data_IF_892548895148
#
_entry.id   IF_892548895148
#
_cell.length_a   1.000
_cell.length_b   1.000
_cell.length_c   1.000
_cell.angle_alpha   90.00
_cell.angle_beta   90.00
_cell.angle_gamma   90.00
#
_symmetry.space_group_name_H-M   'P 1'
#
loop_
_entity.id
_entity.type
_entity.pdbx_description
1 polymer ?
#
# COMPACT_ATOMS: atom_id res chain seq x y z
N UNK A 1 34.94 20.22 0.08
CA UNK A 1 34.13 18.44 -0.15
C UNK A 1 33.02 18.52 0.61
N UNK A 2 31.77 18.41 0.15
CA UNK A 2 30.65 18.97 0.80
C UNK A 2 29.42 18.88 0.13
N UNK A 3 29.37 17.43 -0.62
CA UNK A 3 28.39 17.26 -1.62
C UNK A 3 27.66 15.49 -1.48
N UNK A 4 28.08 14.89 -0.10
CA UNK A 4 27.79 13.66 -0.12
C UNK A 4 26.27 13.60 0.84
N UNK A 5 25.88 14.74 1.45
CA UNK A 5 24.95 14.30 2.94
C UNK A 5 23.69 14.84 2.10
N UNK A 6 23.53 15.80 1.30
CA UNK A 6 21.93 15.30 0.36
C UNK A 6 21.42 14.40 -0.21
N UNK A 7 21.79 13.42 -0.58
CA UNK A 7 21.62 12.00 -0.77
C UNK A 7 21.76 10.84 0.16
N UNK A 8 20.72 11.56 1.10
CA UNK A 8 20.30 10.62 2.41
C UNK A 8 18.91 10.14 1.54
N UNK A 9 19.58 8.61 0.85
CA UNK A 9 18.70 7.64 -0.06
C UNK A 9 17.35 8.28 0.49
N UNK A 10 15.93 8.35 -0.08
CA UNK A 10 15.06 8.25 -0.01
C UNK A 10 13.92 6.89 0.20
N UNK A 11 14.90 5.77 0.77
CA UNK A 11 15.08 4.69 1.12
C UNK A 11 13.71 4.09 2.36
N UNK A 12 12.79 4.10 2.10
CA UNK A 12 11.89 3.23 3.05
C UNK A 12 12.22 2.23 3.71
N UNK A 13 12.05 2.28 5.10
CA UNK A 13 12.28 1.71 6.06
C UNK A 13 11.20 0.36 5.89
N UNK A 14 10.11 0.85 5.76
CA UNK A 14 8.40 0.57 5.94
C UNK A 14 9.16 -0.66 4.48
N UNK A 15 9.26 -2.01 5.13
CA UNK A 15 9.36 -3.26 4.33
C UNK A 15 7.78 -3.86 3.62
N UNK A 16 7.33 -4.35 2.25
CA UNK A 16 6.62 -5.08 1.57
C UNK A 16 6.30 -5.69 2.64
N UNK A 17 4.19 -5.86 2.74
CA UNK A 17 4.07 -6.71 3.01
C UNK A 17 3.80 -8.27 2.38
N UNK A 18 4.42 -9.20 3.63
CA UNK A 18 5.16 -11.03 2.92
C UNK A 18 3.55 -11.47 2.17
N UNK A 19 3.90 -11.66 0.66
CA UNK A 19 3.10 -12.73 0.25
C UNK A 19 2.92 -13.82 1.31
N UNK A 20 1.94 -14.14 1.64
CA UNK A 20 1.61 -15.42 2.33
C UNK A 20 1.67 -17.08 1.83
N UNK A 21 3.09 -17.31 1.91
CA UNK A 21 3.29 -18.50 1.55
C UNK A 21 2.30 -19.62 1.58
N UNK A 22 1.61 -20.26 0.85
CA UNK A 22 -0.01 -21.06 1.61
C UNK A 22 0.54 -22.40 1.41
N UNK A 23 1.76 -22.71 0.56
CA UNK A 23 1.30 -23.60 0.32
C UNK A 23 2.72 -25.03 1.21
N UNK A 24 3.31 -23.88 1.72
CA UNK A 24 4.44 -24.30 2.67
C UNK A 24 4.14 -24.60 4.16
N UNK A 25 3.28 -24.05 4.88
CA UNK A 25 2.90 -24.00 6.19
C UNK A 25 1.59 -24.82 6.66
N UNK A 26 1.41 -25.86 7.21
CA UNK A 26 0.59 -26.13 8.26
C UNK A 26 0.53 -24.98 9.58
N UNK A 27 0.65 -23.88 9.19
CA UNK A 27 0.17 -22.59 10.31
C UNK A 27 -1.30 -22.45 10.50
N UNK A 28 -1.68 -22.46 12.13
CA UNK A 28 -2.68 -22.50 12.58
C UNK A 28 -3.85 -21.48 12.11
N UNK A 29 -3.70 -20.80 11.47
CA UNK A 29 -4.19 -19.71 10.12
C UNK A 29 -4.82 -19.85 8.97
N UNK A 30 -4.44 -21.24 8.72
CA UNK A 30 -5.46 -21.65 7.43
C UNK A 30 -6.27 -22.08 7.59
N UNK A 31 -6.58 -23.42 8.85
CA UNK A 31 -8.00 -23.51 9.69
C UNK A 31 -9.00 -22.63 9.89
N UNK A 32 -8.12 -21.65 10.91
CA UNK A 32 -8.86 -20.12 11.49
C UNK A 32 -9.32 -19.59 10.69
N UNK A 33 -8.96 -19.54 9.28
CA UNK A 33 -9.22 -18.51 8.17
C UNK A 33 -10.74 -18.91 7.56
N UNK A 34 -10.81 -20.36 7.79
CA UNK A 34 -11.74 -20.86 7.56
C UNK A 34 -13.09 -20.25 8.34
N UNK A 35 -12.61 -20.96 9.26
CA UNK A 35 -13.80 -20.38 10.29
C UNK A 35 -14.08 -19.33 10.58
N UNK A 36 -12.44 -17.96 10.47
CA UNK A 36 -13.19 -16.43 10.31
C UNK A 36 -13.59 -15.66 9.38
N UNK A 37 -13.90 -16.36 8.57
CA UNK A 37 -15.24 -16.04 7.65
C UNK A 37 -16.55 -15.73 8.03
N UNK A 38 -16.82 -16.29 9.34
CA UNK A 38 -18.26 -16.44 9.81
C UNK A 38 -18.52 -15.17 10.60
N UNK A 39 -17.19 -14.67 10.75
CA UNK A 39 -17.93 -13.05 11.30
C UNK A 39 -17.34 -11.56 11.59
N UNK A 40 -17.81 -10.47 11.41
CA UNK A 40 -17.65 -9.41 10.77
C UNK A 40 -16.38 -8.68 11.55
N UNK A 41 -15.89 -8.88 13.06
CA UNK A 41 -14.82 -8.47 13.77
C UNK A 41 -13.36 -9.30 12.83
N UNK A 42 -13.60 -10.55 11.63
CA UNK A 42 -12.37 -10.92 11.25
C UNK A 42 -12.13 -9.75 9.43
N UNK A 43 -13.31 -9.73 9.02
CA UNK A 43 -13.31 -8.78 8.14
C UNK A 43 -12.61 -7.23 8.25
N UNK A 44 -12.97 -6.94 9.74
CA UNK A 44 -12.54 -5.70 10.12
C UNK A 44 -11.01 -5.83 10.50
N UNK A 45 -10.47 -6.87 10.86
CA UNK A 45 -8.75 -6.65 11.12
C UNK A 45 -8.04 -6.66 9.99
N UNK A 46 -8.53 -7.04 9.01
CA UNK A 46 -7.94 -6.91 8.00
C UNK A 46 -7.48 -5.46 7.47
N UNK A 47 -8.73 -4.93 7.43
CA UNK A 47 -9.03 -3.48 6.94
C UNK A 47 -7.96 -2.95 7.76
N UNK A 48 -7.86 -3.38 9.21
CA UNK A 48 -7.40 -2.44 10.69
C UNK A 48 -5.69 -2.52 10.02
N UNK A 49 -5.54 -3.99 10.03
CA UNK A 49 -4.08 -4.27 9.28
C UNK A 49 -3.63 -3.61 8.33
N UNK A 50 -4.43 -3.19 7.38
CA UNK A 50 -4.06 -2.15 6.50
C UNK A 50 -3.33 -1.27 6.81
N UNK A 51 -4.87 -0.71 7.36
CA UNK A 51 -4.63 1.10 7.87
C UNK A 51 -3.81 1.09 8.67
N UNK A 52 -3.26 0.42 9.65
CA UNK A 52 -2.23 0.41 10.28
C UNK A 52 -0.86 0.52 9.61
N UNK A 53 -0.67 -0.42 8.49
CA UNK A 53 0.34 -0.09 7.85
C UNK A 53 0.06 1.20 6.83
N UNK A 54 -0.41 1.09 6.25
CA UNK A 54 -0.56 2.86 5.35
C UNK A 54 -0.45 3.88 6.36
N UNK A 55 -1.01 3.57 7.14
CA UNK A 55 -0.93 4.76 8.79
C UNK A 55 1.27 5.00 8.74
N UNK A 56 1.60 3.84 9.10
CA UNK A 56 3.01 3.71 9.67
C UNK A 56 3.83 3.98 7.95
N UNK A 57 3.18 3.50 7.01
CA UNK A 57 4.15 4.67 5.60
C UNK A 57 3.75 6.06 5.86
N UNK A 58 2.57 6.26 6.31
CA UNK A 58 2.12 7.66 5.90
C UNK A 58 3.07 8.55 6.98
N UNK A 59 3.41 8.17 8.32
CA UNK A 59 4.43 8.68 9.38
C UNK A 59 5.91 9.06 8.56
N UNK A 60 6.22 7.34 8.02
CA UNK A 60 7.50 7.80 7.41
C UNK A 60 7.78 8.84 5.86
N UNK A 61 6.83 8.80 5.54
CA UNK A 61 6.87 9.91 4.39
C UNK A 61 6.71 11.08 4.92
N UNK A 62 5.87 11.47 5.84
CA UNK A 62 6.11 12.69 6.45
C UNK A 62 7.59 13.23 6.94
N UNK A 63 7.79 12.18 7.60
CA UNK A 63 9.27 12.06 8.44
C UNK A 63 10.48 12.41 7.30
N UNK A 64 9.97 12.38 6.18
CA UNK A 64 11.46 12.32 4.87
C UNK A 64 10.60 14.10 4.12
N UNK A 65 9.46 14.42 4.88
CA UNK A 65 8.93 15.73 3.71
C UNK A 65 8.65 15.58 2.86
N UNK A 66 8.27 14.01 2.32
CA UNK A 66 7.75 13.68 1.30
C UNK A 66 6.55 14.35 0.20
N UNK A 67 6.74 14.64 -1.08
CA UNK A 67 5.07 15.55 -1.66
C UNK A 67 5.21 14.94 -2.45
N UNK A 68 3.53 14.58 -2.87
CA UNK A 68 3.29 14.12 -3.89
C UNK A 68 2.72 15.02 -4.68
N UNK A 69 3.19 15.19 -5.99
CA UNK A 69 3.29 16.23 -7.21
C UNK A 69 2.57 15.80 -8.45
N UNK A 70 1.42 16.62 -8.30
CA UNK A 70 0.30 16.50 -9.53
C UNK A 70 0.69 17.12 -11.17
N UNK A 71 1.35 15.73 -11.53
CA UNK A 71 1.11 16.38 -13.18
C UNK A 71 0.16 16.68 -13.96
N UNK A 72 0.68 17.93 -14.80
CA UNK A 72 -0.68 18.43 -15.48
C UNK A 72 -0.86 17.63 -16.67
N UNK A 73 -1.31 17.88 -18.11
CA UNK A 73 -1.65 17.39 -19.55
C UNK A 73 -0.32 17.94 -19.94
N UNK A 74 0.37 17.21 -20.71
CA UNK A 74 1.41 17.47 -21.08
C UNK A 74 2.83 16.90 -20.03
N UNK A 75 2.36 16.69 -19.00
CA UNK A 75 3.37 16.06 -17.54
C UNK A 75 4.39 17.32 -17.33
N UNK A 76 3.76 18.78 -17.07
CA UNK A 76 4.08 19.65 -16.29
C UNK A 76 4.22 19.54 -15.33
N UNK A 77 4.91 19.84 -13.88
CA UNK A 77 4.46 20.03 -13.14
C UNK A 77 3.42 20.93 -12.48
N UNK A 78 2.26 20.69 -12.35
CA UNK A 78 1.63 22.43 -11.64
C UNK A 78 2.16 22.37 -10.28
N UNK A 79 2.82 23.45 -9.96
CA UNK A 79 3.41 23.99 -8.81
C UNK A 79 2.42 24.31 -7.76
N UNK A 80 1.27 24.79 -8.01
CA UNK A 80 0.20 25.03 -6.98
C UNK A 80 -0.58 23.88 -6.99
N UNK A 81 -0.12 22.19 -7.37
CA UNK A 81 -0.70 21.51 -6.88
C UNK A 81 -0.04 20.20 -6.17
N UNK A 82 0.98 20.70 -5.54
CA UNK A 82 1.73 19.97 -5.05
C UNK A 82 1.03 19.63 -3.21
N UNK A 83 1.33 17.96 -3.11
CA UNK A 83 0.58 17.74 -1.90
C UNK A 83 1.25 17.20 -0.90
N UNK A 84 1.61 17.72 0.15
CA UNK A 84 2.70 17.04 1.14
C UNK A 84 2.01 15.83 2.04
N UNK A 85 2.69 15.02 2.09
CA UNK A 85 1.70 14.13 2.99
C UNK A 85 2.02 13.88 4.50
N UNK A 86 0.70 14.58 4.66
CA UNK A 86 1.03 15.17 6.33
C UNK A 86 -0.42 14.18 7.44
N UNK A 87 -0.18 13.86 8.30
CA UNK A 87 -0.75 13.08 9.20
C UNK A 87 -1.96 13.75 10.20
N UNK A 88 -3.04 13.83 9.56
CA UNK A 88 -3.70 14.62 10.58
C UNK A 88 -3.76 13.86 12.00
N UNK A 89 -3.75 14.69 13.08
CA UNK A 89 -3.26 13.83 14.62
C UNK A 89 -4.37 13.89 15.41
N UNK A 90 -5.34 15.00 14.87
CA UNK A 90 -6.43 14.80 15.69
C UNK A 90 -7.38 13.84 15.59
N UNK A 91 -7.45 13.31 14.10
CA UNK A 91 -7.94 12.06 13.83
C UNK A 91 -7.55 10.59 14.81
N UNK A 92 -6.31 10.98 15.08
CA UNK A 92 -5.25 9.50 15.66
C UNK A 92 -5.06 9.59 16.84
N UNK A 93 -6.14 10.40 17.97
CA UNK A 93 -6.03 10.67 19.30
C UNK A 93 -5.83 9.13 19.50
N UNK A 94 -5.13 8.80 20.39
CA UNK A 94 -4.88 7.75 21.34
C UNK A 94 -4.26 6.22 20.15
N UNK A 95 -3.72 7.02 19.27
CA UNK A 95 -2.94 5.70 18.49
C UNK A 95 -1.44 6.05 18.90
N UNK A 96 -1.01 6.68 19.51
CA UNK A 96 0.45 6.69 19.85
C UNK A 96 1.12 6.63 18.71
N UNK A 97 1.46 7.40 17.97
CA UNK A 97 1.63 7.83 16.24
C UNK A 97 3.10 7.95 16.76
N UNK A 98 3.97 8.22 18.03
CA UNK A 98 5.39 8.11 18.17
C UNK A 98 5.80 6.87 17.77
N UNK A 99 4.97 6.72 18.50
CA UNK A 99 5.67 4.98 18.64
C UNK A 99 5.23 3.46 17.86
N UNK A 100 4.30 3.74 16.92
CA UNK A 100 3.36 3.58 15.86
C UNK A 100 4.63 2.64 15.09
N UNK A 101 5.59 3.77 14.34
CA UNK A 101 6.59 3.17 13.72
C UNK A 101 7.14 2.07 14.20
N UNK A 102 7.76 1.64 15.60
CA UNK A 102 8.68 0.84 16.27
C UNK A 102 8.05 -0.68 16.38
N UNK A 103 5.89 -0.45 16.34
CA UNK A 103 5.67 -1.47 17.23
C UNK A 103 5.15 -2.71 15.83
N UNK A 104 4.79 -3.92 16.07
CA UNK A 104 4.30 -4.83 15.79
C UNK A 104 2.69 -4.34 15.50
N UNK A 105 1.90 -4.82 14.57
CA UNK A 105 0.51 -4.48 14.27
C UNK A 105 -0.56 -5.31 15.54
N UNK A 106 0.21 -6.96 15.75
CA UNK A 106 -0.35 -7.29 17.32
C UNK A 106 -0.52 -7.00 18.07
N UNK A 107 0.96 -6.71 18.39
CA UNK A 107 0.99 -6.00 19.73
C UNK A 107 0.45 -4.48 20.21
N UNK A 108 0.44 -3.08 19.21
CA UNK A 108 -0.38 -2.27 18.62
C UNK A 108 -1.94 -2.87 18.82
N UNK A 109 -2.22 -3.91 17.96
CA UNK A 109 -3.61 -3.90 17.82
C UNK A 109 -4.34 -4.46 19.21
N UNK A 110 -3.81 -5.55 20.31
CA UNK A 110 -4.17 -5.82 20.71
C UNK A 110 -4.18 -5.13 22.29
N UNK A 111 -2.89 -4.50 22.84
CA UNK A 111 -2.58 -3.66 23.35
C UNK A 111 -3.25 -2.66 23.99
N UNK A 112 -3.92 -2.61 24.75
CA UNK A 112 -4.72 -1.21 25.41
C UNK A 112 -6.05 -1.02 24.70
N UNK A 113 -6.15 -1.95 24.43
CA UNK A 113 -7.93 -1.81 23.58
C UNK A 113 -8.06 -0.89 22.64
N UNK A 114 -6.44 -0.51 21.65
CA UNK A 114 -6.70 0.02 20.53
C UNK A 114 -7.35 -0.08 19.46
N UNK A 115 -7.88 -1.41 19.40
CA UNK A 115 -9.47 -1.63 18.78
C UNK A 115 -10.45 -1.07 18.58
N UNK A 116 -10.81 -0.66 19.93
CA UNK A 116 -11.52 0.12 20.01
C UNK A 116 -11.81 1.62 19.47
N UNK A 117 -10.37 1.93 18.83
CA UNK A 117 -10.44 3.18 18.42
C UNK A 117 -11.02 3.59 17.26
N UNK A 118 -11.12 2.20 16.40
CA UNK A 118 -11.44 2.21 15.15
C UNK A 118 -13.13 2.22 15.47
N UNK A 119 -13.74 1.82 16.61
CA UNK A 119 -15.05 1.88 16.40
C UNK A 119 -15.57 3.35 17.00
N UNK A 120 -14.96 3.90 18.43
CA UNK A 120 -14.90 5.31 18.77
C UNK A 120 -14.83 6.30 17.86
N UNK A 121 -13.23 6.24 16.83
CA UNK A 121 -12.93 7.64 16.28
C UNK A 121 -13.82 7.86 15.06
N UNK A 122 -15.05 7.11 14.85
CA UNK A 122 -16.28 7.34 13.59
C UNK A 122 -15.49 6.81 12.44
N UNK A 123 -14.31 5.70 11.95
CA UNK A 123 -13.62 5.59 11.16
C UNK A 123 -14.57 4.70 10.22
N UNK A 124 -14.83 5.72 9.43
CA UNK A 124 -15.60 4.74 7.90
C UNK A 124 -15.10 4.32 7.21
N UNK A 125 -14.98 2.91 6.55
CA UNK A 125 -14.57 2.44 5.33
C UNK A 125 -15.93 2.01 4.32
N UNK A 126 -15.64 2.09 3.35
CA UNK A 126 -16.96 1.52 2.73
C UNK A 126 -17.01 0.43 1.53
N UNK A 127 -17.39 -0.29 1.36
CA UNK A 127 -17.08 -1.10 0.13
C UNK A 127 -16.27 -2.28 1.17
N UNK A 128 -16.12 -3.24 0.48
CA UNK A 128 -15.50 -4.21 0.56
C UNK A 128 -13.94 -3.81 -0.47
N UNK A 129 -12.97 -3.35 0.05
CA UNK A 129 -11.55 -3.01 -0.71
C UNK A 129 -11.18 -4.87 -0.50
N UNK A 130 -10.63 -5.72 -1.72
CA UNK A 130 -9.81 -7.03 -2.31
C UNK A 130 -8.97 -6.31 -1.33
N UNK A 131 -8.41 -7.01 -0.09
CA UNK A 131 -7.06 -7.00 0.90
C UNK A 131 -5.72 -7.33 -0.45
N UNK A 132 -6.09 -8.50 -0.99
CA UNK A 132 -5.14 -8.76 -2.05
C UNK A 132 -4.64 -7.86 -2.91
N UNK A 133 -5.49 -6.73 -3.44
CA UNK A 133 -5.43 -5.89 -4.63
C UNK A 133 -4.59 -4.42 -3.99
N UNK A 134 -5.34 -4.07 -2.51
CA UNK A 134 -4.29 -3.49 -1.80
C UNK A 134 -2.79 -3.51 -1.06
N UNK A 135 -2.66 -5.01 -0.83
CA UNK A 135 -1.50 -5.32 -0.36
C UNK A 135 -0.53 -5.32 -1.92
N UNK A 136 -1.22 -5.25 -2.96
CA UNK A 136 -0.16 -5.61 -4.13
C UNK A 136 0.41 -3.88 -3.82
N UNK A 137 -0.99 -3.05 -4.16
CA UNK A 137 -0.45 -1.63 -4.56
C UNK A 137 0.71 -1.00 -3.34
N UNK A 138 0.27 -1.35 -2.23
CA UNK A 138 1.51 -1.01 -0.97
C UNK A 138 2.51 -1.41 -1.37
N UNK A 139 2.81 -3.13 -1.57
CA UNK A 139 4.19 -3.28 -1.95
C UNK A 139 5.06 -2.67 -2.91
N UNK A 140 3.83 -2.82 -4.28
CA UNK A 140 4.58 -2.24 -5.57
C UNK A 140 4.78 -0.48 -5.51
N UNK A 141 4.27 0.35 -4.33
CA UNK A 141 5.00 1.40 -4.00
C UNK A 141 5.90 1.68 -3.52
N UNK A 142 6.31 0.43 -2.47
CA UNK A 142 7.44 0.46 -1.77
C UNK A 142 8.68 0.17 -2.41
N UNK A 143 8.27 -0.58 -3.20
CA UNK A 143 9.42 -1.56 -4.04
C UNK A 143 9.83 -0.40 -5.12
N UNK A 144 9.01 0.05 -6.02
CA UNK A 144 9.35 1.37 -6.75
C UNK A 144 9.57 2.51 -6.04
N UNK A 145 9.49 2.87 -4.94
CA UNK A 145 10.36 3.74 -4.14
C UNK A 145 11.59 3.36 -3.84
N UNK A 146 11.92 2.80 -3.50
CA UNK A 146 13.13 1.71 -2.99
C UNK A 146 13.90 1.62 -4.16
N UNK A 147 13.65 1.10 -5.42
CA UNK A 147 14.29 1.01 -6.63
C UNK A 147 15.54 2.40 -7.39
N UNK A 148 16.25 1.69 -7.99
CA UNK A 148 17.00 2.69 -8.98
C UNK A 148 15.76 3.14 -10.15
N UNK A 149 16.14 4.55 -10.30
CA UNK A 149 15.38 5.07 -11.20
C UNK A 149 15.96 5.83 -11.54
N UNK A 150 17.11 5.97 -12.00
CA UNK A 150 18.08 7.36 -11.72
C UNK A 150 18.44 7.16 -13.72
N UNK A 151 17.77 6.26 -14.41
CA UNK A 151 17.92 6.56 -16.06
C UNK A 151 16.46 5.58 -16.28
N UNK A 152 15.83 6.27 -17.74
CA UNK A 152 14.76 5.61 -18.03
C UNK A 152 14.92 3.89 -18.16
N UNK A 153 15.73 3.67 -18.96
CA UNK A 153 15.99 1.97 -19.11
C UNK A 153 15.67 1.37 -17.52
N UNK A 154 17.00 2.27 -17.05
CA UNK A 154 16.65 1.45 -15.11
C UNK A 154 14.99 1.71 -14.38
N UNK A 155 14.79 2.74 -15.19
CA UNK A 155 13.18 2.75 -14.39
C UNK A 155 12.08 1.66 -15.37
N UNK A 156 11.81 1.05 -16.27
CA UNK A 156 11.24 0.01 -16.99
C UNK A 156 11.51 -1.24 -16.51
N UNK A 157 13.12 -1.34 -16.51
CA UNK A 157 13.79 -2.49 -15.68
C UNK A 157 13.52 -2.78 -14.45
N UNK A 158 13.35 -1.69 -13.98
CA UNK A 158 12.32 -2.05 -12.11
C UNK A 158 10.63 -1.99 -12.50
N UNK A 159 10.26 -1.65 -13.01
CA UNK A 159 8.87 -1.93 -13.52
C UNK A 159 8.18 -3.39 -13.77
N UNK A 160 9.89 -4.30 -14.62
CA UNK A 160 9.41 -5.33 -15.25
C UNK A 160 9.50 -6.73 -13.95
N UNK A 161 10.69 -5.92 -13.04
CA UNK A 161 11.18 -6.49 -11.98
C UNK A 161 10.18 -6.78 -11.29
N UNK A 162 9.34 -5.53 -10.82
CA UNK A 162 8.05 -5.71 -10.01
C UNK A 162 7.26 -6.59 -10.14
N UNK A 163 6.73 -6.56 -11.51
CA UNK A 163 5.76 -7.24 -11.92
C UNK A 163 6.38 -8.97 -12.28
N UNK A 164 7.62 -9.54 -12.35
CA UNK A 164 8.08 -10.57 -13.12
C UNK A 164 8.36 -10.86 -12.05
N UNK A 165 8.96 -10.32 -10.97
CA UNK A 165 9.80 -10.58 -9.61
C UNK A 165 9.24 -10.86 -8.58
N UNK A 166 9.23 -9.76 -7.92
CA UNK A 166 9.05 -8.81 -6.69
C UNK A 166 7.70 -9.39 -6.79
N UNK A 167 6.45 -9.04 -7.24
CA UNK A 167 5.03 -8.96 -6.88
C UNK A 167 4.87 -10.16 -8.27
N UNK A 168 5.44 -10.66 -8.51
CA UNK A 168 4.48 -12.05 -9.53
C UNK A 168 3.37 -12.98 -9.15
N UNK A 169 3.18 -13.06 -8.11
CA UNK A 169 2.47 -14.12 -7.78
C UNK A 169 1.01 -13.20 -7.41
N UNK A 170 1.48 -12.12 -7.16
CA UNK A 170 0.26 -10.90 -6.83
C UNK A 170 -0.52 -10.59 -7.99
N UNK A 171 0.40 -10.18 -9.21
CA UNK A 171 -0.03 -9.67 -10.68
C UNK A 171 -1.01 -10.83 -10.86
N UNK A 172 -0.16 -12.18 -11.23
CA UNK A 172 -0.92 -13.12 -11.28
C UNK A 172 -2.28 -13.79 -10.87
N UNK A 173 -2.05 -13.48 -9.67
CA UNK A 173 -3.31 -13.54 -8.72
C UNK A 173 -4.79 -13.12 -9.21
N UNK A 174 -4.25 -11.87 -9.36
CA UNK A 174 -5.30 -10.73 -10.51
C UNK A 174 -5.15 -10.43 -11.55
N UNK A 175 -4.78 -11.40 -12.45
CA UNK A 175 -5.33 -11.79 -13.98
C UNK A 175 -6.78 -12.93 -14.07
N UNK A 176 -7.19 -11.70 -15.05
CA UNK A 176 -8.37 -12.39 -15.07
C UNK A 176 -8.54 -13.44 -16.27
N UNK A 177 -8.98 -14.01 -16.06
CA UNK A 177 -9.01 -15.23 -17.21
C UNK A 177 -10.46 -15.08 -17.93
N UNK A 178 -10.12 -15.13 -19.36
CA UNK A 178 -11.01 -15.07 -20.15
C UNK A 178 -12.64 -16.41 -19.73
N UNK A 179 -13.88 -15.44 -19.29
CA UNK A 179 -14.87 -16.34 -19.05
C UNK A 179 -15.05 -17.73 -19.94
N UNK A 180 -15.23 -17.29 -21.39
CA UNK A 180 -15.33 -18.17 -22.38
C UNK A 180 -13.85 -19.19 -22.66
N UNK A 181 -12.73 -18.61 -22.98
CA UNK A 181 -11.68 -19.50 -22.99
C UNK A 181 -10.87 -19.95 -22.42
N UNK A 182 -11.25 -19.67 -20.61
CA UNK A 182 -10.33 -20.18 -19.35
C UNK A 182 -9.16 -19.72 -19.66
N UNK A 183 -8.67 -19.23 -20.52
CA UNK A 183 -7.27 -18.50 -20.71
C UNK A 183 -6.85 -17.20 -19.84
N UNK A 184 -5.65 -17.06 -19.32
CA UNK A 184 -5.45 -15.65 -18.82
C UNK A 184 -5.81 -14.68 -19.70
N UNK A 185 -6.21 -13.61 -19.66
CA UNK A 185 -6.39 -12.07 -20.88
C UNK A 185 -5.30 -11.91 -21.27
N UNK A 186 -4.74 -12.51 -22.96
CA UNK A 186 -3.54 -12.17 -23.03
C UNK A 186 -3.09 -10.50 -23.06
N UNK A 187 -2.36 -10.33 -22.12
CA UNK A 187 -1.66 -8.47 -22.47
C UNK A 187 -0.53 -9.07 -22.76
N UNK A 188 -0.46 -9.31 -24.25
CA UNK A 188 0.36 -9.59 -25.42
C UNK A 188 1.25 -8.37 -24.99
N UNK A 189 1.07 -7.30 -24.77
CA UNK A 189 1.85 -6.64 -24.46
C UNK A 189 1.67 -5.58 -23.28
N UNK A 190 2.51 -6.44 -21.95
CA UNK A 190 2.28 -5.81 -20.57
C UNK A 190 2.95 -4.43 -20.54
N UNK A 191 2.23 -3.16 -20.61
CA UNK A 191 3.42 -1.65 -20.46
C UNK A 191 2.91 -2.08 -19.24
N UNK A 192 4.47 -2.31 -18.56
CA UNK A 192 4.79 -2.63 -17.16
C UNK A 192 4.96 -1.25 -16.14
N UNK A 193 5.72 -0.13 -16.99
CA UNK A 193 5.29 1.24 -16.61
C UNK A 193 3.73 1.48 -16.27
N UNK A 194 3.35 1.26 -17.48
CA UNK A 194 2.08 2.13 -17.30
C UNK A 194 1.29 1.35 -15.71
N UNK A 195 1.49 0.15 -15.63
CA UNK A 195 0.32 -1.03 -14.69
C UNK A 195 1.16 -0.55 -13.22
N UNK A 196 2.55 -0.11 -13.32
CA UNK A 196 3.27 0.12 -12.12
C UNK A 196 2.89 1.56 -11.41
N UNK A 197 2.59 2.40 -12.63
CA UNK A 197 2.27 3.82 -12.20
C UNK A 197 1.00 4.37 -11.45
N UNK A 198 0.32 3.14 -12.29
CA UNK A 198 -1.49 3.04 -11.68
C UNK A 198 -1.48 2.56 -10.20
N UNK A 199 -0.74 1.80 -10.31
CA UNK A 199 -0.96 1.20 -8.96
C UNK A 199 0.16 2.21 -7.93
N UNK A 200 0.53 2.85 -8.36
CA UNK A 200 1.74 4.32 -7.63
C UNK A 200 0.16 5.36 -6.94
N UNK A 201 -0.29 5.42 -8.31
CA UNK A 201 -1.07 6.28 -8.05
C UNK A 201 -2.42 6.05 -7.11
N UNK A 202 -2.71 5.35 -7.50
CA UNK A 202 -3.78 4.68 -6.99
C UNK A 202 -3.36 4.56 -5.17
N UNK A 203 -2.11 4.01 -4.58
CA UNK A 203 -1.52 4.42 -3.41
C UNK A 203 -1.50 5.32 -2.82
N UNK A 204 -1.03 6.74 -3.78
CA UNK A 204 -0.73 7.86 -3.43
C UNK A 204 -2.04 8.30 -3.17
N UNK A 205 -3.47 8.16 -3.64
CA UNK A 205 -5.03 8.25 -2.87
C UNK A 205 -4.82 7.82 -1.61
N UNK A 206 -4.47 6.61 -1.68
CA UNK A 206 -4.75 5.79 -0.41
C UNK A 206 -4.00 6.29 1.08
N UNK A 207 -2.68 6.80 0.65
CA UNK A 207 -1.93 7.54 1.67
C UNK A 207 -2.53 8.54 2.17
N UNK A 208 -3.14 9.57 0.81
CA UNK A 208 -3.63 11.19 1.41
C UNK A 208 -4.87 11.06 2.21
N UNK A 209 -5.60 9.63 1.51
CA UNK A 209 -7.09 9.28 2.19
C UNK A 209 -6.87 9.19 4.22
N UNK A 210 -6.03 8.17 3.87
CA UNK A 210 -5.64 7.78 5.26
C UNK A 210 -4.75 8.80 6.18
N UNK A 211 -3.79 10.11 5.89
CA UNK A 211 -3.69 11.14 6.56
C UNK A 211 -4.47 11.74 6.91
N UNK A 212 -5.69 11.80 6.21
CA UNK A 212 -7.23 12.83 6.71
C UNK A 212 -8.47 11.67 7.58
N UNK A 213 -7.69 10.50 8.03
CA UNK A 213 -8.20 8.99 8.91
C UNK A 213 -9.38 8.49 8.32
N UNK A 214 -9.58 8.40 6.62
CA UNK A 214 -10.25 8.02 5.73
C UNK A 214 -9.84 6.49 5.36
N UNK A 215 -10.28 5.23 5.20
CA UNK A 215 -10.28 4.52 4.52
C UNK A 215 -10.84 4.40 2.53
N UNK A 216 -10.27 4.12 1.81
CA UNK A 216 -10.88 4.97 0.88
C UNK A 216 -11.39 3.42 0.06
N UNK A 217 -12.57 3.53 -0.27
CA UNK A 217 -13.07 2.55 -1.29
C UNK A 217 -12.53 2.64 -2.51
N UNK A 218 -12.53 1.42 -3.26
CA UNK A 218 -11.94 1.18 -4.59
C UNK A 218 -12.26 2.16 -5.60
N UNK A 219 -10.81 3.06 -5.86
CA UNK A 219 -10.43 3.28 -7.22
C UNK A 219 -11.08 2.60 -8.23
N UNK A 220 -12.19 2.71 -8.82
CA UNK A 220 -12.86 1.97 -9.92
C UNK A 220 -12.64 3.00 -11.39
N UNK A 221 -10.65 2.60 -11.42
CA UNK A 221 -10.56 2.83 -12.73
C UNK A 221 -10.04 1.65 -13.75
N UNK A 222 -11.20 1.37 -14.34
CA UNK A 222 -10.65 0.04 -14.78
C UNK A 222 -10.64 0.64 -16.43
#
# INVERSE_FOLDING_TARGET
MYLTLELLEMTLKTSPIPTRNWKNSKDPVSERDRKRKESQQSVDRRIHYLWFHFLKLCLELECMNHVFEKKGGGGKIIQDKVKPVRVNRDVYVGWDLENLRGMKFNDWYYGDNKRDLFNEGGFKYSGRPQYHSLVKKFNVFIEYMNGDKSSYEKEMDLCEKIIKEYQKERFERLQRTDSKTGKPLNREVLDYKRIVKGDIKDCEQMILSICEGRFPKRNIFC
#
